data_IF_855680730043
#
_entry.id   IF_855680730043
#
_cell.length_a   1.000
_cell.length_b   1.000
_cell.length_c   1.000
_cell.angle_alpha   90.00
_cell.angle_beta   90.00
_cell.angle_gamma   90.00
#
_symmetry.space_group_name_H-M   'P 1'
#
loop_
_entity.id
_entity.type
_entity.pdbx_description
1 polymer ?
#
# COMPACT_ATOMS: atom_id res chain seq x y z
N UNK A 1 1.29 -29.02 -52.95
CA UNK A 1 2.33 -29.72 -53.95
C UNK A 1 2.52 -27.58 -54.68
N UNK A 2 3.54 -27.14 -54.23
CA UNK A 2 3.90 -25.68 -54.92
C UNK A 2 3.28 -25.08 -55.46
N UNK A 3 4.00 -23.60 -54.91
CA UNK A 3 2.84 -22.44 -54.78
C UNK A 3 4.55 -21.72 -55.36
N UNK A 4 4.68 -21.01 -56.86
CA UNK A 4 5.47 -20.42 -57.26
C UNK A 4 5.39 -19.53 -58.49
N UNK A 5 4.96 -18.21 -58.05
CA UNK A 5 5.47 -17.01 -59.13
C UNK A 5 5.11 -17.42 -61.14
N UNK A 6 4.90 -16.16 -61.07
CA UNK A 6 5.22 -15.00 -61.75
C UNK A 6 4.35 -13.98 -62.74
N UNK A 7 4.26 -12.15 -62.60
CA UNK A 7 5.00 -11.59 -63.37
C UNK A 7 4.18 -9.92 -63.03
N UNK A 8 4.83 -8.95 -62.82
CA UNK A 8 5.23 -7.43 -62.62
C UNK A 8 3.91 -6.45 -63.67
N UNK A 9 3.63 -5.50 -62.81
CA UNK A 9 3.43 -3.86 -63.41
C UNK A 9 3.59 -3.05 -62.72
N UNK A 10 5.10 -2.17 -61.93
CA UNK A 10 5.57 -0.99 -61.80
C UNK A 10 4.73 -0.04 -61.27
N UNK A 11 5.93 0.82 -61.47
CA UNK A 11 6.06 1.97 -60.19
C UNK A 11 5.21 2.72 -60.50
N UNK A 12 4.60 3.65 -59.95
CA UNK A 12 4.51 5.25 -59.58
C UNK A 12 4.71 5.95 -58.14
N UNK A 13 5.45 6.06 -57.62
CA UNK A 13 6.31 7.43 -56.56
C UNK A 13 6.09 8.92 -57.53
N UNK A 14 5.26 9.53 -56.73
CA UNK A 14 4.79 10.94 -57.45
C UNK A 14 6.41 11.41 -56.29
N UNK A 15 7.02 12.15 -57.32
CA UNK A 15 8.12 12.80 -56.83
C UNK A 15 7.79 14.46 -56.67
N UNK A 16 7.37 15.34 -56.10
CA UNK A 16 7.73 16.44 -55.80
C UNK A 16 8.90 17.56 -55.60
N UNK A 17 9.57 17.45 -56.65
CA UNK A 17 10.98 18.42 -56.73
C UNK A 17 10.70 19.79 -56.11
N UNK A 18 11.55 20.05 -55.37
CA UNK A 18 11.46 21.72 -54.77
C UNK A 18 13.15 21.94 -54.80
N UNK A 19 13.37 22.77 -56.23
CA UNK A 19 14.49 23.31 -56.75
C UNK A 19 14.88 24.43 -55.45
N UNK A 20 15.74 24.12 -54.83
CA UNK A 20 16.56 25.55 -54.33
C UNK A 20 17.65 25.85 -54.62
N UNK A 21 18.27 27.26 -55.35
CA UNK A 21 19.10 27.51 -55.93
C UNK A 21 20.30 27.82 -54.45
N UNK A 22 20.98 27.75 -54.62
CA UNK A 22 22.33 28.09 -53.60
C UNK A 22 22.79 29.50 -54.10
N UNK A 23 23.10 30.55 -53.55
CA UNK A 23 23.95 31.28 -53.52
C UNK A 23 25.31 30.92 -52.84
N UNK A 24 26.84 31.12 -53.52
CA UNK A 24 28.00 30.80 -52.42
C UNK A 24 28.04 32.30 -51.55
N UNK A 25 28.19 31.35 -50.35
CA UNK A 25 29.01 31.85 -49.51
C UNK A 25 30.39 31.25 -48.91
N UNK A 26 31.12 32.80 -48.79
CA UNK A 26 32.49 32.99 -48.23
C UNK A 26 32.68 32.02 -46.70
N UNK A 27 34.07 31.72 -46.80
CA UNK A 27 34.57 30.89 -45.96
C UNK A 27 35.07 31.54 -45.18
N UNK A 28 34.77 32.32 -43.66
CA UNK A 28 35.11 32.95 -42.47
C UNK A 28 35.28 31.88 -41.48
N UNK A 29 36.26 31.10 -41.10
CA UNK A 29 36.66 30.65 -39.78
C UNK A 29 36.78 31.51 -38.84
N UNK A 30 35.24 30.23 -37.58
CA UNK A 30 35.42 31.26 -36.59
C UNK A 30 35.60 30.36 -35.80
N UNK A 31 36.20 30.40 -34.39
CA UNK A 31 37.13 29.73 -33.71
C UNK A 31 35.77 29.16 -32.20
N UNK A 32 34.92 28.24 -32.40
CA UNK A 32 33.76 28.26 -31.76
C UNK A 32 34.33 27.56 -30.13
N UNK A 33 34.44 28.46 -29.21
CA UNK A 33 34.28 27.82 -27.54
C UNK A 33 33.11 26.73 -27.41
N UNK A 34 34.12 25.85 -27.08
CA UNK A 34 32.87 24.52 -26.65
C UNK A 34 32.11 24.51 -25.00
N UNK A 35 31.27 25.93 -25.04
CA UNK A 35 30.50 25.67 -24.00
C UNK A 35 29.57 24.44 -24.16
N UNK A 36 29.39 23.36 -23.57
CA UNK A 36 29.42 22.10 -22.89
C UNK A 36 27.92 22.69 -22.88
N UNK A 37 26.44 22.65 -23.12
CA UNK A 37 25.34 22.79 -22.88
C UNK A 37 24.99 21.14 -22.44
N UNK A 38 25.18 20.78 -21.20
CA UNK A 38 24.40 19.53 -20.45
C UNK A 38 22.64 20.00 -20.32
N UNK A 39 22.25 19.35 -21.10
CA UNK A 39 20.57 19.42 -21.06
C UNK A 39 20.53 18.78 -20.11
N UNK A 40 20.40 19.45 -18.83
CA UNK A 40 20.33 18.78 -17.32
C UNK A 40 18.34 18.37 -17.50
N UNK A 41 18.34 17.01 -18.03
CA UNK A 41 17.16 16.25 -17.71
C UNK A 41 16.81 16.53 -16.24
N UNK A 42 15.61 17.68 -15.91
CA UNK A 42 15.66 17.69 -14.83
C UNK A 42 14.35 16.68 -14.62
N UNK A 43 14.72 15.18 -14.37
CA UNK A 43 13.70 14.25 -13.86
C UNK A 43 13.04 15.12 -13.01
N UNK A 44 11.65 15.77 -12.94
CA UNK A 44 10.73 16.09 -11.85
C UNK A 44 10.48 14.74 -11.38
N UNK A 45 11.15 14.22 -10.75
CA UNK A 45 10.33 13.10 -9.60
C UNK A 45 9.52 13.80 -9.18
N UNK A 46 8.18 13.55 -9.67
CA UNK A 46 6.80 13.73 -8.86
C UNK A 46 6.73 12.78 -7.76
N UNK A 47 7.09 13.42 -6.60
CA UNK A 47 7.06 12.64 -5.36
C UNK A 47 5.48 12.98 -4.99
N UNK A 48 4.56 11.65 -5.28
CA UNK A 48 3.04 11.71 -4.77
C UNK A 48 3.34 12.16 -3.27
N UNK A 49 2.19 13.46 -3.25
CA UNK A 49 2.32 13.96 -2.17
C UNK A 49 1.97 13.19 -0.87
N UNK A 50 3.08 13.14 0.27
CA UNK A 50 2.96 11.82 1.39
C UNK A 50 2.17 12.99 2.43
N UNK A 51 1.15 11.87 2.84
CA UNK A 51 0.48 12.42 3.58
C UNK A 51 0.76 12.23 5.23
N UNK A 52 0.65 13.13 6.49
CA UNK A 52 0.35 12.67 8.00
C UNK A 52 -0.61 12.19 8.23
N UNK A 53 -1.18 11.23 9.07
CA UNK A 53 -2.28 11.33 9.43
C UNK A 53 -2.32 10.42 10.84
N UNK A 54 -3.43 10.20 11.59
CA UNK A 54 -3.58 9.74 12.58
C UNK A 54 -4.79 8.83 12.81
N UNK A 55 -5.75 7.73 13.21
CA UNK A 55 -6.17 7.34 13.73
C UNK A 55 -6.11 6.49 14.74
N UNK A 56 -7.27 6.28 15.36
CA UNK A 56 -7.67 5.53 17.09
C UNK A 56 -9.09 5.15 17.06
N UNK A 57 -9.06 4.12 17.77
CA UNK A 57 -10.68 3.87 17.87
C UNK A 57 -10.64 2.75 19.36
N UNK A 58 -11.84 2.92 20.14
CA UNK A 58 -11.98 1.50 20.91
C UNK A 58 -12.34 0.46 20.60
N UNK A 59 -11.72 -0.47 21.30
CA UNK A 59 -12.45 -2.09 20.81
C UNK A 59 -13.12 -2.57 21.97
N UNK A 60 -14.89 -2.59 21.57
CA UNK A 60 -15.10 -3.25 22.09
C UNK A 60 -16.57 -3.88 21.08
N UNK A 61 -15.98 -5.27 22.16
CA UNK A 61 -17.33 -6.20 20.98
C UNK A 61 -17.40 -7.59 22.06
N UNK A 62 -18.47 -8.02 22.09
CA UNK A 62 -19.03 -9.37 22.60
C UNK A 62 -18.69 -10.33 21.50
N UNK A 63 -18.03 -11.18 22.15
CA UNK A 63 -17.22 -12.50 21.06
C UNK A 63 -18.60 -13.99 21.68
N UNK A 64 -18.60 -14.99 20.74
CA UNK A 64 -19.64 -15.56 21.57
C UNK A 64 -18.48 -17.12 20.71
N UNK A 65 -18.22 -17.88 21.79
CA UNK A 65 -17.61 -19.30 22.05
C UNK A 65 -17.92 -20.31 21.76
N UNK A 66 -17.94 -20.63 20.00
CA UNK A 66 -18.64 -21.52 19.21
C UNK A 66 -18.26 -22.59 18.74
N UNK A 67 -17.93 -23.86 18.27
CA UNK A 67 -17.48 -24.89 18.00
C UNK A 67 -17.82 -24.64 16.14
N UNK A 68 -16.63 -24.61 15.21
CA UNK A 68 -16.36 -24.10 13.80
C UNK A 68 -17.88 -25.01 12.96
N UNK A 69 -18.95 -25.67 13.57
CA UNK A 69 -19.64 -26.53 12.96
C UNK A 69 -20.97 -26.99 13.85
N UNK A 70 -20.94 -25.39 15.05
CA UNK A 70 -22.24 -25.00 15.27
C UNK A 70 -23.19 -24.19 14.40
N UNK A 71 -24.43 -25.06 14.09
CA UNK A 71 -25.65 -24.50 13.29
C UNK A 71 -26.75 -23.52 14.03
N UNK A 72 -26.82 -23.91 15.48
CA UNK A 72 -28.10 -23.37 16.12
C UNK A 72 -26.90 -22.60 17.36
N UNK A 73 -27.31 -21.44 17.42
CA UNK A 73 -26.90 -21.05 19.00
C UNK A 73 -27.46 -20.57 19.97
N UNK A 74 -27.37 -21.09 21.06
CA UNK A 74 -28.55 -21.22 21.90
C UNK A 74 -28.07 -19.93 22.94
N UNK A 75 -28.33 -19.16 22.92
CA UNK A 75 -28.07 -17.94 23.89
C UNK A 75 -28.04 -18.02 25.35
N UNK A 76 -28.66 -18.66 25.85
CA UNK A 76 -28.45 -19.16 26.99
C UNK A 76 -27.39 -19.17 27.67
N UNK A 77 -26.66 -20.23 26.84
CA UNK A 77 -25.73 -21.63 27.30
C UNK A 77 -24.50 -21.05 26.37
N UNK A 78 -24.34 -20.44 25.26
CA UNK A 78 -23.42 -19.68 24.79
C UNK A 78 -22.49 -19.07 25.62
N UNK A 79 -21.02 -19.79 25.34
CA UNK A 79 -20.24 -18.89 26.32
C UNK A 79 -19.73 -17.41 25.63
N UNK A 80 -19.51 -16.45 26.35
CA UNK A 80 -19.95 -14.97 25.82
C UNK A 80 -18.88 -14.06 26.66
N UNK A 81 -17.34 -12.93 25.46
CA UNK A 81 -16.56 -12.82 26.04
C UNK A 81 -16.56 -11.69 25.48
N UNK A 82 -15.57 -10.74 26.34
CA UNK A 82 -15.70 -9.15 26.07
C UNK A 82 -14.47 -9.06 25.47
N UNK A 83 -14.44 -8.23 24.37
CA UNK A 83 -13.34 -7.31 23.94
C UNK A 83 -13.36 -6.45 24.40
N UNK A 84 -12.31 -5.72 25.07
CA UNK A 84 -12.72 -4.20 25.65
C UNK A 84 -11.25 -3.80 25.48
N UNK A 85 -10.88 -3.12 24.05
CA UNK A 85 -9.61 -1.96 24.67
C UNK A 85 -9.27 -0.68 23.58
N UNK A 86 -8.09 -0.59 23.14
CA UNK A 86 -7.66 0.70 21.94
C UNK A 86 -7.29 0.42 21.08
N UNK A 87 -7.22 0.85 20.14
CA UNK A 87 -5.95 1.03 19.43
C UNK A 87 -5.72 2.51 18.43
N UNK A 88 -4.39 2.08 18.08
CA UNK A 88 -3.68 3.58 17.15
C UNK A 88 -3.04 2.79 16.46
N UNK A 89 -3.32 4.23 15.62
CA UNK A 89 -2.02 3.95 14.49
C UNK A 89 -1.65 5.37 13.93
N UNK A 90 -0.42 5.26 13.64
CA UNK A 90 0.38 7.14 12.70
C UNK A 90 0.80 6.62 11.92
N UNK A 91 0.77 7.33 10.67
CA UNK A 91 1.88 7.68 9.33
C UNK A 91 1.95 8.96 9.50
N UNK A 92 3.38 9.27 9.31
CA UNK A 92 4.17 10.58 8.92
C UNK A 92 4.90 10.80 7.66
N UNK A 93 4.70 11.36 6.63
CA UNK A 93 4.48 11.61 5.48
C UNK A 93 4.63 10.46 4.76
N UNK A 94 3.75 9.19 4.52
CA UNK A 94 3.78 8.11 4.08
C UNK A 94 4.21 7.16 4.60
N UNK A 95 5.03 6.91 6.24
CA UNK A 95 5.83 6.29 6.76
C UNK A 95 4.68 5.60 7.86
N UNK A 96 4.63 4.43 7.92
CA UNK A 96 4.11 3.92 9.36
C UNK A 96 5.07 4.08 10.50
N UNK A 97 4.30 5.24 11.40
CA UNK A 97 5.49 5.41 12.91
C UNK A 97 4.94 4.75 14.08
N UNK A 98 4.18 4.09 13.82
CA UNK A 98 3.14 3.85 14.88
C UNK A 98 1.69 3.10 14.78
N UNK A 99 1.91 1.67 15.28
CA UNK A 99 1.23 0.78 15.42
C UNK A 99 0.60 0.09 16.51
N UNK A 100 -0.33 0.26 17.60
CA UNK A 100 -0.50 -0.55 18.23
C UNK A 100 -2.38 -0.93 19.11
N UNK A 101 -2.36 -2.63 18.93
CA UNK A 101 -3.61 -2.54 19.76
C UNK A 101 -3.14 -2.59 21.26
N UNK A 102 -4.36 -2.70 22.52
CA UNK A 102 -4.56 -3.06 23.47
C UNK A 102 -5.64 -3.84 23.97
N UNK A 103 -6.06 -4.67 24.28
CA UNK A 103 -7.42 -5.20 24.25
C UNK A 103 -7.20 -6.29 25.35
N UNK A 104 -7.95 -6.28 26.42
CA UNK A 104 -8.58 -7.39 27.45
C UNK A 104 -9.56 -7.90 26.41
N UNK A 105 -9.31 -9.24 26.60
CA UNK A 105 -10.62 -11.26 26.71
C UNK A 105 -10.80 -11.53 27.81
N UNK A 106 -12.22 -11.65 28.08
CA UNK A 106 -12.47 -12.35 29.50
C UNK A 106 -13.95 -12.44 29.64
N UNK A 107 -14.94 -13.63 30.19
CA UNK A 107 -15.35 -14.13 30.46
C UNK A 107 -17.36 -12.73 30.73
N UNK A 108 -18.07 -13.01 30.10
CA UNK A 108 -18.94 -11.76 30.52
C UNK A 108 -19.01 -11.85 32.27
N UNK A 109 -19.66 -12.91 32.76
CA UNK A 109 -19.78 -12.73 34.05
C UNK A 109 -18.74 -12.93 35.18
N UNK A 110 -17.46 -12.59 34.30
CA UNK A 110 -16.32 -12.62 35.83
C UNK A 110 -15.48 -13.43 35.88
N UNK A 111 -15.23 -13.94 35.17
CA UNK A 111 -13.67 -15.45 35.05
C UNK A 111 -12.81 -15.08 35.52
N UNK A 112 -12.02 -16.17 35.60
CA UNK A 112 -10.29 -16.19 36.30
C UNK A 112 -9.73 -15.99 34.73
N UNK A 113 -10.08 -16.48 33.45
CA UNK A 113 -9.70 -16.92 32.12
C UNK A 113 -9.27 -15.92 31.73
N UNK A 114 -9.38 -14.29 32.25
CA UNK A 114 -9.18 -13.17 31.73
C UNK A 114 -7.89 -12.75 31.08
N UNK A 115 -7.50 -12.15 30.42
CA UNK A 115 -6.08 -12.02 30.14
C UNK A 115 -6.37 -10.21 28.99
N UNK A 116 -5.02 -9.44 28.59
CA UNK A 116 -4.78 -8.79 27.69
C UNK A 116 -3.95 -9.58 26.67
N UNK A 117 -4.38 -8.85 25.50
CA UNK A 117 -3.24 -9.02 24.05
C UNK A 117 -2.71 -8.09 23.98
N UNK A 118 -1.55 -7.54 24.01
CA UNK A 118 -0.66 -6.53 22.99
C UNK A 118 -0.49 -6.66 21.46
N UNK A 119 -0.63 -6.17 20.40
CA UNK A 119 -0.45 -5.77 19.44
C UNK A 119 0.24 -4.78 19.39
N UNK A 120 1.63 -5.21 18.45
CA UNK A 120 2.78 -4.06 18.88
C UNK A 120 3.86 -4.13 17.78
N UNK A 121 4.65 -3.25 16.91
CA UNK A 121 6.04 -3.41 16.23
C UNK A 121 5.46 -3.39 15.15
N UNK A 122 4.85 -3.13 14.63
CA UNK A 122 4.08 -3.86 12.98
C UNK A 122 4.67 -2.99 12.16
N UNK A 123 5.50 -3.85 11.18
CA UNK A 123 6.38 -3.31 10.02
C UNK A 123 5.77 -3.86 8.85
N UNK A 124 5.13 -2.88 7.79
CA UNK A 124 4.46 -2.93 6.46
C UNK A 124 5.58 -3.82 5.84
N UNK A 125 5.16 -4.40 4.96
CA UNK A 125 5.51 -5.24 3.93
C UNK A 125 5.52 -4.00 2.70
N UNK A 126 6.82 -3.28 2.38
CA UNK A 126 6.57 -2.15 1.86
C UNK A 126 7.92 -2.07 0.78
N UNK A 127 8.04 -3.46 -0.05
CA UNK A 127 9.68 -3.54 -0.79
C UNK A 127 9.28 -2.44 -1.79
N UNK A 128 8.66 -1.67 -2.15
CA UNK A 128 8.51 -0.82 -3.56
C UNK A 128 8.59 0.83 -2.75
N UNK A 129 8.80 0.61 -1.46
CA UNK A 129 8.48 2.51 -1.11
C UNK A 129 7.41 3.10 -1.20
N UNK A 130 6.67 2.42 -1.54
CA UNK A 130 4.99 3.47 -1.70
C UNK A 130 4.69 3.42 -0.84
N UNK A 131 4.12 5.33 -0.48
CA UNK A 131 3.89 6.22 0.41
C UNK A 131 2.48 5.70 0.60
N UNK A 132 2.14 5.32 2.45
CA UNK A 132 0.99 4.53 2.97
C UNK A 132 -0.16 6.42 2.38
N UNK A 133 -1.20 5.69 1.96
CA UNK A 133 -2.29 6.67 2.15
C UNK A 133 -3.62 6.44 1.90
N UNK A 134 -4.21 7.28 2.45
CA UNK A 134 -5.57 7.28 2.52
C UNK A 134 -6.34 7.22 1.25
N UNK A 135 -7.64 6.24 0.99
CA UNK A 135 -8.71 6.62 0.41
C UNK A 135 -9.47 8.00 0.37
N UNK A 136 -10.37 8.50 -0.42
CA UNK A 136 -10.79 9.52 -0.14
C UNK A 136 -11.92 9.22 0.79
N UNK A 137 -12.36 8.11 1.12
CA UNK A 137 -13.43 7.61 2.05
C UNK A 137 -12.71 7.14 3.14
N UNK A 138 -11.29 7.55 3.30
CA UNK A 138 -10.42 7.55 4.42
C UNK A 138 -10.54 5.71 4.76
N UNK A 139 -10.10 4.87 3.80
CA UNK A 139 -10.25 3.82 4.23
C UNK A 139 -8.07 3.53 3.56
N UNK A 140 -7.64 1.79 4.63
CA UNK A 140 -6.49 1.72 4.40
C UNK A 140 -6.12 0.60 4.39
N UNK A 141 -5.14 -0.11 3.20
CA UNK A 141 -5.36 -1.89 3.96
C UNK A 141 -3.90 -1.88 3.75
N UNK A 142 -3.07 -2.38 5.16
CA UNK A 142 -2.10 -2.79 4.79
C UNK A 142 -1.28 -4.19 5.23
N UNK A 143 -0.08 -4.81 4.54
CA UNK A 143 0.33 -6.37 5.26
C UNK A 143 1.40 -5.70 5.66
N UNK A 144 1.67 -6.67 6.45
CA UNK A 144 3.30 -6.40 7.03
C UNK A 144 3.12 -7.64 8.05
N UNK A 145 3.92 -7.47 9.16
CA UNK A 145 4.25 -8.67 10.38
C UNK A 145 4.23 -7.67 11.77
N UNK A 146 4.00 -8.25 12.81
CA UNK A 146 3.87 -7.80 13.79
C UNK A 146 3.97 -8.66 15.18
N UNK A 147 4.21 -8.13 16.12
CA UNK A 147 4.55 -8.97 17.77
C UNK A 147 3.15 -9.14 18.21
N UNK A 148 3.45 -10.16 19.13
CA UNK A 148 1.68 -10.48 19.94
C UNK A 148 1.87 -10.91 21.04
N UNK A 149 1.68 -10.25 22.16
CA UNK A 149 2.11 -10.04 23.73
C UNK A 149 0.67 -10.67 24.18
N UNK A 150 0.97 -11.27 25.21
CA UNK A 150 -0.27 -11.99 26.07
C UNK A 150 -0.02 -11.84 27.73
N UNK A 151 -0.66 -10.68 28.61
CA UNK A 151 -0.64 -10.35 29.68
C UNK A 151 0.77 -9.42 29.83
N UNK A 152 0.97 -8.53 28.91
CA UNK A 152 2.49 -7.97 29.58
C UNK A 152 3.70 -8.82 28.82
N UNK A 153 3.82 -9.88 27.99
CA UNK A 153 4.86 -11.04 27.95
C UNK A 153 4.67 -11.24 26.63
N UNK A 154 5.56 -11.18 26.11
CA UNK A 154 5.60 -11.35 24.61
C UNK A 154 5.55 -12.98 24.08
N UNK A 155 5.02 -13.17 23.46
CA UNK A 155 3.81 -14.68 23.15
C UNK A 155 4.33 -14.90 21.96
N UNK A 156 4.14 -14.27 20.64
CA UNK A 156 4.43 -14.64 19.24
C UNK A 156 5.31 -13.12 18.36
N UNK A 157 5.90 -13.47 17.45
CA UNK A 157 6.81 -12.35 16.86
C UNK A 157 7.04 -12.67 15.21
N UNK A 158 6.96 -11.88 14.55
CA UNK A 158 6.55 -11.63 13.32
C UNK A 158 5.46 -12.10 12.71
N UNK A 159 4.39 -12.19 13.24
CA UNK A 159 3.05 -12.74 12.87
C UNK A 159 2.59 -11.88 11.53
N UNK A 160 2.02 -13.02 10.52
CA UNK A 160 1.47 -12.07 9.23
C UNK A 160 0.45 -11.57 9.69
N UNK A 161 0.42 -10.18 9.42
CA UNK A 161 -1.01 -9.76 9.59
C UNK A 161 -1.77 -8.68 8.71
N UNK A 162 -2.71 -8.50 8.51
CA UNK A 162 -3.03 -7.70 7.76
C UNK A 162 -4.51 -6.80 8.49
N UNK A 163 -3.82 -5.22 8.29
CA UNK A 163 -4.46 -4.17 9.16
C UNK A 163 -5.33 -4.00 7.86
N UNK A 164 -6.80 -3.51 8.19
CA UNK A 164 -7.30 -2.72 7.28
C UNK A 164 -8.52 -1.89 8.08
N UNK A 165 -8.43 -0.43 7.68
CA UNK A 165 -8.99 0.57 8.52
C UNK A 165 -10.16 0.42 7.35
N UNK A 166 -11.56 0.84 7.62
CA UNK A 166 -12.48 0.27 6.25
C UNK A 166 -13.39 2.18 6.74
N UNK A 167 -13.53 3.51 6.05
CA UNK A 167 -14.37 4.51 5.97
C UNK A 167 -14.03 4.85 7.42
N UNK A 168 -12.58 4.80 7.55
CA UNK A 168 -12.16 5.88 8.97
C UNK A 168 -12.77 5.32 10.44
N UNK A 169 -13.54 4.10 10.71
CA UNK A 169 -14.26 3.52 11.33
C UNK A 169 -14.35 2.54 11.76
N UNK A 170 -13.71 1.72 10.83
CA UNK A 170 -14.00 -0.22 11.58
C UNK A 170 -12.29 -0.61 11.48
N UNK A 171 -12.13 -1.32 12.53
CA UNK A 171 -10.64 -1.94 12.38
C UNK A 171 -11.00 -3.42 12.22
N UNK A 172 -9.94 -3.94 11.08
CA UNK A 172 -10.20 -5.90 10.78
C UNK A 172 -8.70 -5.76 11.11
N UNK A 173 -7.97 -6.53 11.76
CA UNK A 173 -6.99 -7.49 12.12
C UNK A 173 -6.91 -8.78 12.03
N UNK A 174 -6.33 -9.10 10.97
CA UNK A 174 -6.16 -10.43 10.73
C UNK A 174 -5.03 -11.13 10.24
#
# INVERSE_FOLDING_TARGET
MRYVQTMKKELLVSRNAMRIILPAIAIATILTCFIGLTLGQTTTATTKPTTTFSMNGAISSLVLGMSPNTKTVDMSTVQKFILSGVWNMTVDKGNLTSFAANFYTGPVNGGTTNHTHQLSNFRVNNSNNIPIQLTPDKSVSLSGILDVGTNGKKAWNDVHTTVVISVGRTITIS
#
